data_IF_697499786052
#
_entry.id   IF_697499786052
#
_cell.length_a   1.000
_cell.length_b   1.000
_cell.length_c   1.000
_cell.angle_alpha   90.00
_cell.angle_beta   90.00
_cell.angle_gamma   90.00
#
_symmetry.space_group_name_H-M   'P 1'
#
loop_
_entity.id
_entity.type
_entity.pdbx_description
1 polymer ?
#
# COMPACT_ATOMS: atom_id res chain seq x y z
N UNK A 1 2.95 11.44 16.15
CA UNK A 1 1.75 11.80 17.28
C UNK A 1 1.54 12.90 16.54
N UNK A 2 0.45 13.18 17.28
CA UNK A 2 -0.52 14.48 16.89
C UNK A 2 -0.71 14.85 18.31
N UNK A 3 -0.67 16.14 18.72
CA UNK A 3 -1.21 16.80 20.11
C UNK A 3 -1.47 17.73 19.61
N UNK A 4 -2.71 17.75 20.89
CA UNK A 4 -3.47 18.78 20.65
C UNK A 4 -3.28 20.54 20.84
N UNK A 5 -3.43 21.30 19.84
CA UNK A 5 -2.56 23.02 20.25
C UNK A 5 -4.29 24.03 19.80
N UNK A 6 -4.70 24.22 20.81
CA UNK A 6 -5.98 25.00 20.46
C UNK A 6 -7.33 24.18 19.87
N UNK A 7 -7.50 24.72 18.97
CA UNK A 7 -8.51 24.08 18.52
C UNK A 7 -7.64 22.81 17.62
N UNK A 8 -6.67 22.86 16.96
CA UNK A 8 -6.45 21.88 16.22
C UNK A 8 -4.85 20.74 16.44
N UNK A 9 -4.29 20.51 15.86
CA UNK A 9 -3.38 19.40 16.18
C UNK A 9 -1.72 19.87 15.17
N UNK A 10 -1.14 19.45 16.56
CA UNK A 10 0.86 20.01 15.39
C UNK A 10 0.99 18.09 15.65
N UNK A 11 1.28 17.78 14.39
CA UNK A 11 2.01 16.46 13.74
C UNK A 11 3.19 16.47 13.50
N UNK A 12 3.74 15.22 14.88
CA UNK A 12 5.51 15.19 14.24
C UNK A 12 5.57 13.32 14.38
N UNK A 13 6.87 13.15 13.00
CA UNK A 13 7.16 12.17 13.46
C UNK A 13 7.34 11.43 11.76
N UNK A 14 7.18 10.48 11.39
CA UNK A 14 7.87 9.51 10.04
C UNK A 14 6.50 8.40 9.53
N UNK A 15 6.69 8.63 8.42
CA UNK A 15 5.97 7.59 7.87
C UNK A 15 6.83 6.27 6.55
N UNK A 16 7.25 5.39 6.75
CA UNK A 16 8.16 4.92 5.77
C UNK A 16 6.74 4.33 4.93
N UNK A 17 7.71 3.94 3.46
CA UNK A 17 7.06 3.15 2.13
C UNK A 17 5.47 3.60 1.68
N UNK A 18 5.85 4.90 2.26
CA UNK A 18 4.08 5.36 1.45
C UNK A 18 4.35 5.79 0.02
N UNK A 19 3.51 4.31 -0.71
CA UNK A 19 3.44 4.22 -1.90
C UNK A 19 2.77 5.73 -2.55
N UNK A 20 3.19 5.69 -3.94
CA UNK A 20 2.59 6.70 -4.53
C UNK A 20 2.37 8.24 -4.06
N UNK A 21 3.29 8.40 -2.78
CA UNK A 21 3.70 9.72 -2.06
C UNK A 21 4.37 10.93 -3.23
N UNK A 22 5.10 9.95 -3.88
CA UNK A 22 5.77 11.27 -5.12
C UNK A 22 4.81 12.13 -5.75
N UNK A 23 3.40 11.32 -6.27
CA UNK A 23 2.36 12.04 -6.93
C UNK A 23 1.82 12.54 -6.03
N UNK A 24 1.11 12.01 -4.89
CA UNK A 24 0.03 12.88 -3.96
C UNK A 24 0.07 14.08 -4.01
N UNK A 25 -0.92 15.15 -3.61
CA UNK A 25 -1.50 16.14 -3.41
C UNK A 25 -1.47 16.56 -1.94
N UNK A 26 -2.31 15.59 -1.58
CA UNK A 26 -2.79 15.00 -0.05
C UNK A 26 -2.16 13.66 0.35
N UNK A 27 -1.82 13.19 1.57
CA UNK A 27 -1.87 12.67 3.08
C UNK A 27 -2.98 11.96 3.81
N UNK A 28 -3.47 11.15 3.89
CA UNK A 28 -3.95 10.35 5.00
C UNK A 28 -3.40 9.82 6.13
N UNK A 29 -3.26 10.37 6.95
CA UNK A 29 -2.04 10.09 7.88
C UNK A 29 -2.56 9.61 9.26
N UNK A 30 -2.36 8.57 9.91
CA UNK A 30 -2.37 7.98 11.05
C UNK A 30 -1.27 8.43 12.00
N UNK A 31 -2.05 9.48 13.21
CA UNK A 31 -1.39 9.76 14.09
C UNK A 31 -2.05 9.71 15.87
N UNK A 32 -0.77 9.01 16.69
CA UNK A 32 -0.88 8.69 17.68
C UNK A 32 -1.48 10.17 18.62
N UNK A 33 -2.57 10.35 18.91
CA UNK A 33 -3.54 11.29 19.79
C UNK A 33 -3.38 11.71 20.88
N UNK A 34 -3.44 10.27 21.87
CA UNK A 34 -3.60 10.01 23.18
C UNK A 34 -3.06 8.37 23.58
N UNK A 35 -2.88 7.91 24.44
CA UNK A 35 -2.51 6.55 24.97
C UNK A 35 -1.33 6.29 24.96
N UNK A 36 -0.87 4.93 25.09
CA UNK A 36 0.46 4.75 24.98
C UNK A 36 0.81 4.13 23.54
N UNK A 37 1.83 3.79 23.07
CA UNK A 37 2.52 3.57 21.70
C UNK A 37 1.70 2.20 21.04
N UNK A 38 1.33 1.17 22.20
CA UNK A 38 0.81 0.20 21.65
C UNK A 38 -0.97 -0.43 22.24
N UNK A 39 -1.35 1.15 22.43
CA UNK A 39 -2.73 0.84 22.60
C UNK A 39 -3.38 0.68 21.76
N UNK A 40 -4.63 -0.20 21.58
CA UNK A 40 -5.84 0.28 20.02
C UNK A 40 -6.32 1.47 19.97
N UNK A 41 -6.71 2.18 21.55
CA UNK A 41 -7.44 3.21 21.28
C UNK A 41 -6.25 4.50 21.00
N UNK A 42 -6.86 5.89 20.83
CA UNK A 42 -6.19 6.69 20.72
C UNK A 42 -5.03 7.09 19.56
N UNK A 43 -5.39 6.66 18.53
CA UNK A 43 -5.06 6.64 17.18
C UNK A 43 -6.38 7.78 16.75
N UNK A 44 -5.79 8.75 15.62
CA UNK A 44 -6.77 9.87 15.05
C UNK A 44 -6.13 9.48 13.42
N UNK A 45 -6.87 9.73 12.87
CA UNK A 45 -6.84 9.99 11.12
C UNK A 45 -7.29 11.71 10.69
N UNK A 46 -5.85 11.78 9.95
CA UNK A 46 -5.78 13.50 9.17
C UNK A 46 -5.76 13.53 8.06
N UNK A 47 -6.18 14.26 7.53
CA UNK A 47 -5.77 14.98 5.98
C UNK A 47 -4.45 16.11 5.92
N UNK A 48 -3.38 16.06 5.72
CA UNK A 48 -2.10 16.69 5.41
C UNK A 48 -1.97 17.19 4.23
N UNK A 49 -2.07 18.33 3.36
CA UNK A 49 -1.75 19.05 2.39
C UNK A 49 -0.20 18.46 2.33
N UNK A 50 0.79 18.07 1.05
CA UNK A 50 1.93 17.35 0.70
C UNK A 50 3.03 18.59 1.49
N UNK A 51 2.23 20.11 0.83
CA UNK A 51 3.06 21.39 0.25
C UNK A 51 3.03 21.95 1.94
N UNK A 52 2.44 21.21 2.85
CA UNK A 52 2.15 22.04 4.33
C UNK A 52 3.49 22.35 4.43
N UNK A 53 3.54 23.20 5.48
CA UNK A 53 4.95 23.70 5.88
C UNK A 53 5.13 22.54 7.36
N UNK A 54 6.30 21.92 7.22
CA UNK A 54 7.19 20.78 7.84
C UNK A 54 6.86 19.86 7.58
N UNK A 55 6.21 19.41 6.30
CA UNK A 55 6.34 18.13 5.80
C UNK A 55 7.68 18.18 4.85
N UNK A 56 8.28 16.82 4.82
CA UNK A 56 9.37 17.12 3.71
C UNK A 56 9.39 15.70 3.39
N UNK A 57 9.44 14.74 2.13
CA UNK A 57 9.46 13.77 1.22
C UNK A 57 10.86 13.19 0.64
N UNK A 58 11.27 12.38 0.96
CA UNK A 58 12.16 11.65 0.38
C UNK A 58 11.62 10.72 -0.16
N UNK A 59 12.10 10.82 -2.19
CA UNK A 59 11.41 9.79 -2.76
C UNK A 59 12.46 8.72 -3.02
N UNK A 60 12.09 7.88 -3.68
CA UNK A 60 12.47 6.33 -4.26
C UNK A 60 11.92 5.41 -4.75
N UNK A 61 12.73 5.08 -5.88
CA UNK A 61 11.80 3.52 -6.66
C UNK A 61 11.95 2.14 -5.72
N UNK A 62 10.66 1.60 -5.93
CA UNK A 62 10.83 0.49 -5.50
C UNK A 62 11.25 -1.27 -6.23
N UNK A 63 11.25 -2.27 -5.77
CA UNK A 63 12.02 -3.55 -6.49
C UNK A 63 11.08 -3.91 -7.68
N UNK A 64 9.54 -3.04 -7.55
CA UNK A 64 8.70 -3.44 -8.19
C UNK A 64 8.19 -2.64 -9.56
N UNK A 65 9.31 -1.75 -9.42
CA UNK A 65 9.60 -0.49 -10.69
C UNK A 65 8.42 0.67 -10.01
N UNK A 66 7.49 0.66 -9.17
CA UNK A 66 6.54 1.52 -8.61
C UNK A 66 7.69 2.75 -7.62
N UNK A 67 6.89 3.80 -6.85
CA UNK A 67 7.54 4.64 -6.44
C UNK A 67 6.78 5.01 -5.18
N UNK A 68 7.62 5.40 -4.00
CA UNK A 68 7.34 5.65 -2.94
C UNK A 68 8.38 6.55 -2.38
N UNK A 69 7.61 7.24 -0.83
CA UNK A 69 8.52 8.02 -0.28
C UNK A 69 8.89 7.76 1.27
N UNK A 70 10.00 8.14 1.91
CA UNK A 70 9.83 8.72 3.17
C UNK A 70 9.02 9.53 3.31
N UNK A 71 8.06 9.75 4.73
CA UNK A 71 7.12 11.35 4.56
C UNK A 71 7.50 11.49 6.16
N UNK A 72 8.09 12.77 6.45
CA UNK A 72 8.66 13.23 7.47
C UNK A 72 7.98 14.56 8.24
N UNK A 73 7.05 14.59 9.47
CA UNK A 73 6.28 15.50 9.95
C UNK A 73 7.13 16.34 10.60
N UNK A 74 7.16 17.90 10.52
CA UNK A 74 7.98 18.81 11.54
C UNK A 74 7.14 19.39 12.10
N UNK A 75 6.81 19.52 13.30
CA UNK A 75 5.37 20.32 13.62
C UNK A 75 4.60 20.87 12.60
N UNK A 76 4.29 20.22 11.65
CA UNK A 76 3.04 20.23 11.12
C UNK A 76 2.29 20.67 11.31
N UNK A 77 1.49 21.92 12.06
CA UNK A 77 0.30 22.31 12.50
C UNK A 77 -0.93 22.09 11.33
N UNK A 78 -2.47 21.92 11.65
CA UNK A 78 -3.46 21.50 11.45
C UNK A 78 -4.58 21.72 11.73
N UNK A 79 -5.94 21.92 11.21
CA UNK A 79 -6.70 22.59 12.27
C UNK A 79 -7.97 21.50 12.38
N UNK A 80 -8.53 21.66 13.20
CA UNK A 80 -10.13 20.17 13.47
C UNK A 80 -10.23 19.95 12.53
N UNK A 81 -10.83 20.45 11.36
CA UNK A 81 -11.23 20.14 9.89
C UNK A 81 -10.28 18.78 9.26
N UNK A 82 -9.33 19.07 9.47
CA UNK A 82 -8.21 18.16 8.76
C UNK A 82 -8.59 16.80 9.15
N UNK A 83 -8.96 15.95 10.74
CA UNK A 83 -9.38 14.93 11.24
C UNK A 83 -10.50 14.05 10.38
N UNK A 84 -10.26 13.40 9.90
CA UNK A 84 -11.54 11.93 9.05
C UNK A 84 -11.55 11.38 10.94
N UNK A 85 -13.51 11.39 10.20
CA UNK A 85 -14.27 10.34 11.84
C UNK A 85 -13.41 10.95 13.18
N UNK A 86 -13.90 10.33 13.80
CA UNK A 86 -13.04 10.83 15.50
C UNK A 86 -11.93 11.01 16.22
N UNK A 87 -12.13 12.27 16.95
CA UNK A 87 -10.29 11.82 17.30
C UNK A 87 -10.48 10.46 18.58
N UNK A 88 -9.39 10.12 18.61
CA UNK A 88 -8.62 8.60 19.17
C UNK A 88 -9.20 7.67 18.55
N UNK A 89 -10.37 7.14 17.66
CA UNK A 89 -11.17 6.30 17.43
C UNK A 89 -10.98 6.36 15.75
N UNK A 90 -9.61 6.07 15.72
CA UNK A 90 -9.78 6.26 14.03
C UNK A 90 -9.12 4.66 13.39
N UNK A 91 -8.92 4.14 14.08
CA UNK A 91 -8.27 2.83 14.15
C UNK A 91 -8.87 1.47 13.79
N UNK A 92 -10.78 1.98 13.92
CA UNK A 92 -11.70 0.57 13.45
C UNK A 92 -12.01 0.93 11.37
N UNK A 93 -11.73 2.57 11.51
CA UNK A 93 -12.03 2.84 9.80
C UNK A 93 -10.91 2.56 9.07
N UNK A 94 -9.61 2.22 9.65
CA UNK A 94 -8.69 1.95 8.96
C UNK A 94 -8.49 0.77 9.00
N UNK A 95 -8.53 -0.58 9.58
CA UNK A 95 -9.44 -1.64 9.81
C UNK A 95 -9.80 -2.10 8.48
N UNK A 96 -11.42 -0.92 8.30
CA UNK A 96 -12.08 -1.44 7.56
C UNK A 96 -11.28 -1.00 6.02
N UNK A 97 -10.63 0.29 6.10
CA UNK A 97 -9.89 0.69 4.39
C UNK A 97 -8.99 -0.73 3.92
N UNK A 98 -8.71 -1.25 5.40
CA UNK A 98 -7.20 -2.36 4.82
C UNK A 98 -7.66 -3.57 4.30
N UNK A 99 -9.32 -4.32 4.74
CA UNK A 99 -9.46 -5.21 4.22
C UNK A 99 -9.94 -4.98 2.72
N UNK A 100 -10.89 -3.93 2.81
CA UNK A 100 -11.16 -3.36 1.29
C UNK A 100 -10.42 -3.25 0.29
N UNK A 101 -9.08 -2.80 0.87
CA UNK A 101 -7.96 -2.54 -0.06
C UNK A 101 -7.06 -4.00 -0.09
N UNK A 102 -6.95 -5.17 0.94
CA UNK A 102 -6.66 -6.01 0.77
C UNK A 102 -7.63 -6.92 -0.61
N UNK A 103 -8.34 -7.26 -0.26
CA UNK A 103 -10.03 -7.47 -1.31
C UNK A 103 -9.38 -7.54 -2.98
N UNK A 104 -9.31 -5.92 -3.18
CA UNK A 104 -8.77 -5.65 -4.18
C UNK A 104 -7.49 -5.70 -4.26
N UNK A 105 -6.42 -6.16 -3.81
CA UNK A 105 -4.82 -6.51 -4.17
C UNK A 105 -5.62 -7.50 -4.85
N UNK A 106 -5.79 -8.88 -3.88
CA UNK A 106 -6.18 -9.98 -4.08
C UNK A 106 -6.65 -10.30 -5.83
N UNK A 107 -7.67 -9.39 -5.94
CA UNK A 107 -8.31 -9.37 -7.27
C UNK A 107 -7.46 -8.93 -8.38
N UNK A 108 -6.26 -7.96 -8.30
CA UNK A 108 -4.98 -7.63 -9.46
C UNK A 108 -5.13 -8.87 -9.62
N UNK A 109 -4.10 -9.84 -8.65
CA UNK A 109 -3.26 -10.97 -8.48
C UNK A 109 -3.14 -12.00 -9.15
N UNK A 110 -5.43 -12.34 -8.81
CA UNK A 110 -5.99 -13.04 -9.85
C UNK A 110 -5.95 -13.39 -11.08
N UNK A 111 -6.08 -11.64 -11.49
CA UNK A 111 -5.57 -11.61 -12.49
C UNK A 111 -4.31 -11.29 -13.79
N UNK A 112 -3.09 -10.49 -12.65
CA UNK A 112 -1.81 -11.41 -13.31
C UNK A 112 -1.49 -12.59 -12.97
N UNK A 113 -2.01 -13.64 -11.86
CA UNK A 113 -1.59 -14.70 -12.88
C UNK A 113 -2.17 -15.78 -13.78
N UNK A 114 -3.64 -15.36 -13.90
CA UNK A 114 -4.12 -15.70 -15.44
C UNK A 114 -3.39 -15.16 -16.34
N UNK A 115 -3.12 -13.98 -16.72
CA UNK A 115 -2.29 -13.26 -17.67
C UNK A 115 -0.57 -14.18 -18.09
N UNK A 116 0.10 -14.26 -16.62
CA UNK A 116 0.90 -15.15 -16.64
C UNK A 116 1.20 -16.39 -17.11
N UNK A 117 -0.31 -17.21 -16.69
CA UNK A 117 -0.38 -18.77 -16.84
C UNK A 117 -0.46 -18.90 -18.46
N UNK A 118 -1.28 -17.64 -19.15
CA UNK A 118 -1.76 -17.97 -20.62
C UNK A 118 -0.30 -17.75 -21.54
N UNK A 119 0.52 -16.62 -20.90
CA UNK A 119 1.89 -16.10 -22.01
C UNK A 119 2.51 -17.39 -21.40
N UNK A 120 2.79 -17.73 -20.28
CA UNK A 120 3.25 -19.00 -19.83
C UNK A 120 3.19 -20.61 -20.87
N UNK A 121 2.11 -20.93 -21.20
CA UNK A 121 0.96 -21.66 -21.72
C UNK A 121 1.35 -21.28 -23.42
N UNK A 122 1.18 -20.15 -23.70
CA UNK A 122 2.09 -20.09 -25.57
C UNK A 122 3.48 -20.13 -25.57
N UNK A 123 4.11 -19.77 -24.64
CA UNK A 123 5.39 -20.01 -24.76
C UNK A 123 5.75 -21.26 -24.66
N UNK A 124 5.15 -22.47 -24.10
CA UNK A 124 5.83 -23.29 -23.85
C UNK A 124 5.38 -24.28 -25.62
N UNK A 125 4.02 -23.71 -26.06
CA UNK A 125 3.99 -24.61 -26.99
C UNK A 125 4.56 -23.89 -28.63
N UNK A 126 5.17 -22.90 -28.44
CA UNK A 126 6.26 -21.88 -29.66
C UNK A 126 7.88 -22.25 -29.17
N UNK A 127 8.37 -22.61 -28.00
CA UNK A 127 9.57 -22.72 -27.59
C UNK A 127 9.99 -24.64 -28.30
N UNK A 128 10.97 -24.66 -28.59
CA UNK A 128 11.65 -25.91 -29.11
C UNK A 128 12.96 -26.33 -28.49
N UNK A 129 12.95 -27.40 -27.89
CA UNK A 129 14.16 -27.80 -27.36
C UNK A 129 13.94 -29.84 -27.73
N UNK A 130 15.22 -29.90 -27.88
CA UNK A 130 15.72 -31.88 -28.24
C UNK A 130 14.14 -31.95 -29.26
N UNK A 131 14.11 -30.89 -30.26
CA UNK A 131 13.31 -31.20 -32.00
C UNK A 131 11.95 -30.61 -31.46
N UNK A 132 11.27 -30.73 -30.57
CA UNK A 132 10.12 -30.69 -29.81
C UNK A 132 9.51 -29.63 -29.43
N UNK A 133 8.67 -29.11 -29.13
CA UNK A 133 8.21 -28.03 -28.17
C UNK A 133 8.02 -28.73 -27.00
N UNK A 134 8.54 -27.38 -25.84
CA UNK A 134 8.79 -27.91 -24.70
C UNK A 134 7.28 -28.19 -23.65
N UNK A 135 6.01 -27.59 -24.57
CA UNK A 135 5.15 -28.09 -23.63
C UNK A 135 4.21 -29.89 -24.50
N UNK A 136 5.16 -30.41 -24.72
CA UNK A 136 5.20 -32.33 -25.12
C UNK A 136 5.55 -32.52 -23.43
N UNK A 137 6.57 -32.06 -23.16
CA UNK A 137 6.99 -32.91 -21.67
C UNK A 137 6.07 -32.57 -20.71
N UNK A 138 5.87 -33.76 -20.21
CA UNK A 138 4.71 -34.24 -18.71
C UNK A 138 5.01 -33.76 -17.55
N UNK A 139 6.27 -33.13 -17.32
CA UNK A 139 7.12 -32.14 -16.06
C UNK A 139 6.39 -30.89 -16.52
N UNK A 140 6.70 -30.13 -17.59
CA UNK A 140 5.86 -29.58 -17.77
C UNK A 140 4.21 -28.99 -17.98
N UNK A 141 4.34 -30.02 -18.09
CA UNK A 141 2.15 -30.21 -18.53
C UNK A 141 1.59 -29.90 -17.05
N UNK A 142 2.61 -30.77 -16.18
CA UNK A 142 1.75 -31.00 -14.96
C UNK A 142 1.96 -29.58 -14.13
N UNK A 143 3.06 -28.89 -13.71
CA UNK A 143 3.67 -27.45 -13.64
C UNK A 143 2.07 -26.42 -14.39
N UNK A 144 1.72 -26.29 -15.90
CA UNK A 144 0.62 -26.03 -16.07
C UNK A 144 -0.77 -26.20 -15.79
N UNK A 145 -0.94 -27.07 -15.30
CA UNK A 145 -2.42 -27.70 -14.58
C UNK A 145 -1.92 -26.97 -12.98
N UNK A 146 -0.96 -27.31 -12.35
CA UNK A 146 -0.82 -26.69 -11.38
C UNK A 146 -1.22 -24.99 -10.89
N UNK A 147 -0.30 -24.68 -12.16
CA UNK A 147 -0.51 -23.05 -12.44
C UNK A 147 -2.32 -22.96 -12.44
N UNK A 148 -2.90 -23.53 -13.11
CA UNK A 148 -4.41 -23.33 -13.90
C UNK A 148 -5.17 -23.03 -12.52
N UNK A 149 -4.62 -24.53 -11.73
CA UNK A 149 -5.89 -25.03 -10.55
C UNK A 149 -5.46 -24.05 -9.22
N UNK A 150 -4.31 -23.12 -9.43
CA UNK A 150 -3.80 -21.99 -7.97
C UNK A 150 -4.15 -20.37 -8.49
N UNK A 151 -4.87 -20.60 -9.85
CA UNK A 151 -5.28 -18.90 -9.86
C UNK A 151 -6.84 -18.71 -9.81
#
# INVERSE_FOLDING_TARGET
TAKKDGAGFVLNGHKAVVIGAPWATHFVVTARTSGDRRDSNGVSVFVVAKDAQGVSTRDYPTVDGRRASEVYFENVAVGAEAVIGEVDNGLPLIETVTDEAIAAICAEACGAMKVAHAMTVEYSRQRKQFGVPIGKFQVLQHRMVDMFMEH
#
